data_IF_613134291650
#
_entry.id   IF_613134291650
#
_cell.length_a   1.000
_cell.length_b   1.000
_cell.length_c   1.000
_cell.angle_alpha   90.00
_cell.angle_beta   90.00
_cell.angle_gamma   90.00
#
_symmetry.space_group_name_H-M   'P 1'
#
loop_
_entity.id
_entity.type
_entity.pdbx_description
1 polymer ?
#
# COMPACT_ATOMS: atom_id res chain seq x y z
N UNK A 1 6.67 -25.17 -40.66
CA UNK A 1 6.29 -26.64 -40.97
C UNK A 1 7.64 -26.99 -41.70
N UNK A 2 8.64 -27.66 -40.77
CA UNK A 2 9.37 -28.87 -42.17
C UNK A 2 9.41 -29.61 -42.01
N UNK A 3 10.01 -30.20 -43.51
CA UNK A 3 9.21 -31.31 -43.88
C UNK A 3 10.92 -32.25 -44.34
N UNK A 4 10.63 -33.53 -43.33
CA UNK A 4 11.91 -33.78 -43.54
C UNK A 4 11.80 -35.28 -43.36
N UNK A 5 12.06 -36.12 -44.71
CA UNK A 5 11.86 -37.68 -45.05
C UNK A 5 12.82 -38.53 -44.43
N UNK A 6 13.01 -39.66 -43.38
CA UNK A 6 14.17 -40.14 -43.21
C UNK A 6 14.06 -41.37 -44.38
N UNK A 7 15.53 -41.80 -44.80
CA UNK A 7 15.71 -42.88 -45.77
C UNK A 7 16.24 -43.40 -45.09
N UNK A 8 16.26 -45.03 -44.95
CA UNK A 8 17.17 -46.22 -44.15
C UNK A 8 18.17 -46.23 -44.75
N UNK A 9 19.54 -46.06 -44.60
CA UNK A 9 20.78 -46.45 -45.37
C UNK A 9 21.41 -46.86 -43.75
N UNK A 10 21.85 -48.47 -43.91
CA UNK A 10 22.49 -49.08 -43.22
C UNK A 10 23.91 -48.43 -43.25
N UNK A 11 23.78 -47.70 -41.73
CA UNK A 11 25.37 -47.19 -41.37
C UNK A 11 25.31 -46.69 -39.90
N UNK A 12 26.02 -47.78 -38.80
CA UNK A 12 26.11 -47.76 -37.67
C UNK A 12 26.74 -46.66 -36.89
N UNK A 13 26.05 -45.03 -37.37
CA UNK A 13 26.51 -43.87 -36.66
C UNK A 13 25.35 -43.18 -36.21
N UNK A 14 25.56 -42.68 -35.33
CA UNK A 14 24.38 -41.92 -34.72
C UNK A 14 24.63 -40.86 -34.96
N UNK A 15 23.52 -40.62 -35.65
CA UNK A 15 23.00 -39.40 -36.25
C UNK A 15 22.01 -38.08 -35.48
N UNK A 16 22.57 -36.85 -35.16
CA UNK A 16 21.84 -35.96 -34.59
C UNK A 16 21.10 -35.96 -35.77
N UNK A 17 19.67 -35.15 -36.53
CA UNK A 17 18.86 -35.44 -37.39
C UNK A 17 18.92 -33.62 -37.52
N UNK A 18 18.57 -33.02 -36.28
CA UNK A 18 18.72 -31.39 -36.85
C UNK A 18 18.11 -31.04 -35.09
N UNK A 19 19.10 -29.67 -35.03
CA UNK A 19 18.90 -29.01 -34.15
C UNK A 19 17.74 -27.88 -34.51
N UNK A 20 16.66 -27.22 -34.04
CA UNK A 20 15.74 -26.04 -34.66
C UNK A 20 15.03 -25.94 -33.01
N UNK A 21 15.68 -24.65 -32.48
CA UNK A 21 14.51 -23.61 -31.71
C UNK A 21 14.51 -24.60 -30.53
N UNK A 22 15.74 -25.15 -29.99
CA UNK A 22 15.82 -26.11 -28.55
C UNK A 22 14.99 -27.75 -28.98
N UNK A 23 14.81 -27.77 -29.81
CA UNK A 23 14.13 -29.48 -29.68
C UNK A 23 15.16 -30.08 -30.87
N UNK A 24 15.63 -31.51 -29.83
CA UNK A 24 16.63 -32.55 -30.31
C UNK A 24 15.61 -34.14 -30.61
N UNK A 25 16.23 -34.26 -31.86
CA UNK A 25 15.60 -35.19 -32.42
C UNK A 25 16.70 -36.41 -32.68
N UNK A 26 16.23 -37.62 -31.97
CA UNK A 26 17.07 -38.66 -31.95
C UNK A 26 16.41 -40.34 -32.24
N UNK A 27 17.18 -40.64 -33.47
CA UNK A 27 16.50 -41.76 -33.58
C UNK A 27 17.57 -43.15 -33.60
N UNK A 28 17.16 -44.09 -32.42
CA UNK A 28 17.36 -45.63 -32.39
C UNK A 28 17.07 -46.55 -33.41
N UNK A 29 18.25 -47.52 -33.77
CA UNK A 29 18.13 -48.80 -34.26
C UNK A 29 17.00 -49.75 -34.01
N UNK A 30 16.28 -49.38 -33.13
CA UNK A 30 14.71 -50.13 -32.70
C UNK A 30 13.47 -49.76 -33.19
N UNK A 31 13.73 -48.76 -33.73
CA UNK A 31 12.77 -48.02 -34.25
C UNK A 31 11.72 -46.81 -33.52
N UNK A 32 12.50 -46.90 -32.28
CA UNK A 32 12.16 -45.58 -30.87
C UNK A 32 12.83 -44.85 -31.65
N UNK A 33 11.77 -43.52 -31.86
CA UNK A 33 12.20 -42.03 -32.36
C UNK A 33 12.05 -41.26 -30.58
N UNK A 34 13.18 -41.08 -29.90
CA UNK A 34 12.68 -40.30 -28.60
C UNK A 34 13.06 -38.59 -28.51
N UNK A 35 12.17 -37.92 -28.84
CA UNK A 35 11.92 -36.17 -28.80
C UNK A 35 12.78 -35.65 -27.48
N UNK A 36 14.06 -35.12 -27.22
CA UNK A 36 14.56 -33.75 -26.40
C UNK A 36 13.71 -32.90 -26.60
N UNK A 37 13.30 -32.02 -25.85
CA UNK A 37 13.03 -30.86 -25.27
C UNK A 37 14.09 -30.36 -24.30
N UNK A 38 14.53 -29.33 -24.36
CA UNK A 38 15.86 -28.60 -23.90
C UNK A 38 15.36 -27.81 -22.35
N UNK A 39 14.06 -28.05 -22.63
CA UNK A 39 12.96 -26.81 -21.19
C UNK A 39 11.43 -27.26 -21.87
N UNK A 40 11.10 -27.97 -20.86
CA UNK A 40 9.66 -28.19 -21.30
C UNK A 40 8.83 -27.21 -20.41
N UNK A 41 9.30 -26.62 -19.66
CA UNK A 41 8.02 -25.31 -19.21
C UNK A 41 7.87 -24.44 -20.31
N UNK A 42 8.76 -24.00 -21.27
CA UNK A 42 8.56 -23.12 -22.40
C UNK A 42 6.93 -23.40 -23.35
N UNK A 43 6.42 -24.56 -23.22
CA UNK A 43 5.93 -25.23 -24.02
C UNK A 43 4.18 -25.78 -23.13
N UNK A 44 3.11 -25.38 -23.71
CA UNK A 44 2.30 -26.19 -23.41
C UNK A 44 1.46 -27.77 -23.82
N UNK A 45 0.28 -28.40 -23.35
CA UNK A 45 1.01 -30.35 -23.59
C UNK A 45 0.74 -30.51 -24.77
N UNK A 46 1.49 -30.65 -25.58
CA UNK A 46 1.52 -31.31 -26.44
C UNK A 46 0.25 -32.44 -27.48
N UNK A 47 -0.58 -32.15 -28.59
CA UNK A 47 -1.23 -33.02 -29.39
C UNK A 47 -0.67 -33.79 -30.11
N UNK A 48 -0.77 -34.81 -30.29
CA UNK A 48 -0.27 -35.61 -31.40
C UNK A 48 -0.76 -35.89 -32.66
N UNK A 49 -0.62 -35.91 -33.71
CA UNK A 49 -1.49 -37.04 -34.61
C UNK A 49 -0.25 -37.70 -35.75
N UNK A 50 -0.56 -38.84 -35.69
CA UNK A 50 0.15 -39.89 -36.45
C UNK A 50 -0.76 -40.29 -37.67
N UNK A 51 -0.29 -39.42 -38.64
CA UNK A 51 -0.54 -40.43 -40.00
C UNK A 51 0.26 -41.36 -40.88
N UNK A 52 -0.78 -42.19 -41.44
CA UNK A 52 0.28 -43.79 -41.91
C UNK A 52 -0.08 -43.70 -43.51
N UNK A 53 0.35 -44.00 -44.27
CA UNK A 53 0.71 -43.70 -45.78
C UNK A 53 1.38 -44.96 -45.32
N UNK A 54 0.68 -45.71 -46.46
CA UNK A 54 1.35 -46.95 -47.45
C UNK A 54 1.94 -46.24 -49.00
N UNK A 55 3.12 -46.50 -48.94
CA UNK A 55 3.77 -46.16 -50.38
C UNK A 55 4.02 -47.74 -51.17
N UNK A 56 4.01 -47.83 -52.34
CA UNK A 56 3.73 -48.61 -53.31
C UNK A 56 5.93 -49.33 -53.26
N UNK A 57 6.03 -49.53 -53.19
CA UNK A 57 7.59 -50.80 -53.09
C UNK A 57 7.71 -51.18 -51.40
N UNK A 58 6.49 -51.16 -51.04
CA UNK A 58 6.29 -52.12 -49.41
C UNK A 58 7.42 -51.47 -48.07
N UNK A 59 8.10 -50.06 -48.33
CA UNK A 59 8.50 -49.53 -47.59
C UNK A 59 6.79 -48.50 -46.96
N UNK A 60 7.01 -48.52 -45.78
CA UNK A 60 6.11 -47.83 -44.37
C UNK A 60 6.85 -46.17 -44.40
N UNK A 61 6.06 -45.23 -44.34
CA UNK A 61 6.63 -43.48 -44.46
C UNK A 61 5.52 -43.01 -43.07
N UNK A 62 5.81 -43.08 -42.17
CA UNK A 62 5.07 -42.56 -40.89
C UNK A 62 5.82 -40.71 -40.99
N UNK A 63 4.58 -40.06 -41.21
CA UNK A 63 4.43 -38.26 -41.11
C UNK A 63 4.52 -38.15 -39.53
N UNK A 64 5.11 -37.61 -38.55
CA UNK A 64 4.63 -37.49 -37.14
C UNK A 64 4.85 -35.64 -36.86
N UNK A 65 3.36 -35.02 -36.64
CA UNK A 65 3.27 -34.22 -36.43
C UNK A 65 2.77 -33.78 -35.05
N UNK A 66 4.00 -32.70 -34.65
CA UNK A 66 3.98 -32.27 -33.28
C UNK A 66 2.88 -30.70 -33.73
N UNK A 67 2.24 -30.44 -33.29
CA UNK A 67 1.65 -29.53 -32.69
C UNK A 67 2.00 -29.09 -31.57
N UNK A 68 3.26 -28.14 -31.46
CA UNK A 68 3.95 -27.26 -30.60
C UNK A 68 3.81 -25.80 -30.18
N UNK A 69 2.81 -25.30 -29.25
CA UNK A 69 2.67 -24.15 -29.39
C UNK A 69 3.63 -23.34 -28.42
N UNK A 70 4.81 -22.62 -28.39
CA UNK A 70 5.54 -21.68 -28.03
C UNK A 70 4.64 -20.89 -26.97
N UNK A 71 4.43 -20.78 -25.51
CA UNK A 71 3.86 -20.00 -25.16
C UNK A 71 4.22 -18.83 -25.56
N UNK A 72 3.40 -18.12 -26.01
CA UNK A 72 3.08 -16.91 -26.07
C UNK A 72 3.61 -16.11 -24.70
N UNK A 73 4.54 -15.25 -24.68
CA UNK A 73 4.69 -14.45 -23.66
C UNK A 73 4.04 -13.43 -23.59
N UNK A 74 3.05 -13.12 -22.75
CA UNK A 74 2.30 -12.18 -22.89
C UNK A 74 3.03 -11.30 -22.65
N UNK A 75 2.92 -10.38 -24.34
CA UNK A 75 3.21 -9.29 -24.53
C UNK A 75 2.06 -8.44 -23.92
N UNK A 76 2.44 -7.44 -23.12
CA UNK A 76 1.62 -6.31 -22.53
C UNK A 76 0.43 -6.97 -21.99
N UNK A 77 0.36 -7.68 -20.84
CA UNK A 77 -0.96 -7.32 -19.67
C UNK A 77 -1.42 -5.77 -19.63
N UNK A 78 -2.21 -4.96 -19.78
CA UNK A 78 -2.65 -3.84 -19.40
C UNK A 78 -2.43 -4.16 -18.12
N UNK A 79 -2.12 -3.13 -17.02
CA UNK A 79 -1.87 -2.91 -16.22
C UNK A 79 -3.51 -2.36 -15.68
N UNK A 80 -4.61 -2.91 -14.64
CA UNK A 80 -5.52 -2.46 -14.74
C UNK A 80 -5.55 -1.48 -13.59
N UNK A 81 -6.20 0.12 -13.70
CA UNK A 81 -6.36 1.19 -12.96
C UNK A 81 -7.40 0.95 -12.49
N UNK A 82 -7.35 1.68 -10.82
CA UNK A 82 -8.64 1.45 -10.24
C UNK A 82 -8.34 3.27 -10.29
N UNK A 83 -9.67 3.93 -10.46
CA UNK A 83 -9.84 5.47 -10.01
C UNK A 83 -10.15 5.89 -8.48
N UNK A 84 -10.16 7.01 -8.18
CA UNK A 84 -10.73 7.31 -6.38
C UNK A 84 -11.79 6.56 -5.77
N UNK A 85 -12.88 6.56 -6.64
CA UNK A 85 -13.93 5.81 -6.17
C UNK A 85 -13.62 4.31 -5.80
N UNK A 86 -12.81 3.38 -6.95
CA UNK A 86 -12.70 2.03 -6.92
C UNK A 86 -11.22 2.02 -5.71
N UNK A 87 -10.54 2.50 -5.74
CA UNK A 87 -9.62 2.73 -4.77
C UNK A 87 -9.90 2.74 -3.42
N UNK A 88 -11.12 3.41 -2.95
CA UNK A 88 -11.89 3.99 -1.73
C UNK A 88 -13.05 2.29 -1.67
N UNK A 89 -13.24 1.91 -2.59
CA UNK A 89 -13.56 0.58 -2.79
C UNK A 89 -12.82 -0.76 -2.46
N UNK A 90 -11.35 -0.42 -2.70
CA UNK A 90 -10.50 -1.56 -3.09
C UNK A 90 -9.93 -1.66 -1.23
N UNK A 91 -9.61 -0.75 -0.50
CA UNK A 91 -9.12 -0.57 0.51
C UNK A 91 -9.44 0.04 1.87
N UNK A 92 -10.72 -0.86 2.11
CA UNK A 92 -11.42 -0.45 3.42
C UNK A 92 -11.04 -0.28 4.75
N UNK A 93 -11.43 0.29 5.50
CA UNK A 93 -10.91 1.01 6.76
C UNK A 93 -10.75 0.10 7.50
N UNK A 94 -11.60 -0.83 7.79
CA UNK A 94 -11.64 -2.20 8.99
C UNK A 94 -10.04 -2.89 8.44
N UNK A 95 -10.08 -3.86 7.40
CA UNK A 95 -9.05 -4.37 6.93
C UNK A 95 -7.99 -3.68 6.80
N UNK A 96 -7.55 -2.41 6.79
CA UNK A 96 -6.70 -1.17 6.29
C UNK A 96 -5.96 -1.85 8.03
N UNK A 97 -6.85 -1.18 8.98
CA UNK A 97 -6.19 -0.73 10.34
C UNK A 97 -5.69 -2.44 10.53
N UNK A 98 -6.06 -3.44 10.25
CA UNK A 98 -5.75 -4.62 10.85
C UNK A 98 -4.34 -5.30 10.11
N UNK A 99 -4.67 -4.73 8.81
CA UNK A 99 -3.40 -5.46 7.33
C UNK A 99 -2.03 -4.44 7.90
N UNK A 100 -2.44 -2.91 8.21
CA UNK A 100 -1.29 -2.07 9.16
C UNK A 100 -0.88 -2.81 9.85
N UNK A 101 -1.74 -3.11 10.94
CA UNK A 101 -1.09 -4.23 12.26
C UNK A 101 0.12 -4.84 12.19
N UNK A 102 -0.24 -5.90 10.85
CA UNK A 102 0.41 -6.81 11.13
C UNK A 102 2.14 -6.48 9.96
N UNK A 103 1.74 -5.55 8.94
CA UNK A 103 2.60 -4.53 8.36
C UNK A 103 3.53 -3.84 8.88
N UNK A 104 3.43 -3.21 10.17
CA UNK A 104 4.23 -2.75 11.10
C UNK A 104 5.21 -3.85 11.73
N UNK A 105 4.65 -4.67 12.11
CA UNK A 105 5.74 -5.72 12.97
C UNK A 105 6.04 -6.43 11.94
N UNK A 106 5.45 -6.82 10.71
CA UNK A 106 7.16 -6.99 9.55
C UNK A 106 7.76 -6.14 9.23
N UNK A 107 7.36 -4.95 9.24
CA UNK A 107 8.67 -3.89 9.23
C UNK A 107 9.58 -3.84 10.23
N UNK A 108 9.30 -3.95 11.34
CA UNK A 108 10.22 -4.03 12.60
C UNK A 108 10.98 -5.17 12.74
N UNK A 109 10.40 -6.00 12.59
CA UNK A 109 11.20 -7.23 11.95
C UNK A 109 12.14 -7.47 10.64
N UNK A 110 12.56 -6.00 10.08
CA UNK A 110 13.16 -6.50 8.83
C UNK A 110 12.47 -7.04 7.60
N UNK A 111 11.29 -7.47 7.90
CA UNK A 111 10.71 -8.73 6.44
C UNK A 111 10.32 -7.31 5.19
N UNK A 112 10.16 -6.48 5.71
CA UNK A 112 9.73 -5.23 4.66
C UNK A 112 10.81 -4.49 4.37
N UNK A 113 11.61 -4.26 2.84
CA UNK A 113 12.52 -3.48 2.76
C UNK A 113 11.82 -1.86 1.89
N UNK A 114 11.60 -0.83 3.22
CA UNK A 114 10.98 0.40 2.90
C UNK A 114 12.29 1.40 2.87
N UNK A 115 13.05 1.97 1.77
CA UNK A 115 13.75 2.83 1.51
C UNK A 115 13.46 4.34 2.10
N UNK A 116 13.78 5.20 2.47
CA UNK A 116 13.70 6.87 2.72
C UNK A 116 13.08 7.31 1.05
N UNK A 117 12.13 7.90 1.15
CA UNK A 117 11.30 8.75 0.15
C UNK A 117 12.80 9.53 -0.54
N UNK A 118 12.41 9.33 -1.65
CA UNK A 118 13.13 10.09 -2.54
C UNK A 118 12.35 11.38 -3.33
N UNK A 119 12.87 12.25 -2.67
CA UNK A 119 12.39 13.77 -3.53
C UNK A 119 13.04 14.57 -4.84
N UNK A 120 12.70 14.53 -5.93
CA UNK A 120 12.77 15.01 -7.07
C UNK A 120 12.21 17.08 -7.47
N UNK A 121 13.17 17.44 -7.06
CA UNK A 121 12.36 18.79 -7.72
C UNK A 121 11.55 18.81 -9.00
N UNK A 122 10.55 19.26 -9.41
CA UNK A 122 9.83 19.88 -10.76
C UNK A 122 9.76 20.71 -10.95
N UNK A 123 9.39 21.61 -11.59
CA UNK A 123 9.00 22.80 -12.13
C UNK A 123 8.06 23.48 -11.08
N UNK A 124 7.16 22.85 -11.19
CA UNK A 124 5.79 22.97 -10.17
C UNK A 124 5.61 22.76 -8.74
N UNK A 125 6.89 21.91 -8.14
CA UNK A 125 7.07 21.73 -6.82
C UNK A 125 7.65 20.33 -7.15
N UNK A 126 7.33 19.28 -6.43
CA UNK A 126 8.28 18.04 -6.21
C UNK A 126 7.58 17.12 -6.38
N UNK A 127 8.05 15.79 -7.17
CA UNK A 127 8.10 14.18 -7.32
C UNK A 127 8.64 13.69 -6.79
N UNK A 128 8.04 12.67 -5.42
CA UNK A 128 7.82 12.00 -4.26
C UNK A 128 7.93 10.40 -4.97
N UNK A 129 9.33 9.69 -5.19
CA UNK A 129 9.38 8.06 -5.42
C UNK A 129 9.26 7.41 -3.64
N UNK A 130 8.39 6.40 -3.46
CA UNK A 130 8.31 5.90 -2.35
C UNK A 130 7.91 4.51 -2.23
N UNK A 131 8.99 3.69 -2.89
CA UNK A 131 8.70 2.09 -3.01
C UNK A 131 9.07 1.27 -1.77
N UNK A 132 8.32 0.21 -1.66
CA UNK A 132 8.54 -0.54 -0.55
C UNK A 132 8.26 -2.10 -1.09
N UNK A 133 9.05 -3.41 -0.19
CA UNK A 133 9.03 -4.60 -0.82
C UNK A 133 9.05 -5.69 0.27
N UNK A 134 8.21 -6.29 -0.07
CA UNK A 134 8.12 -7.87 1.11
C UNK A 134 8.29 -8.96 -0.01
N UNK A 135 8.17 -10.64 1.10
CA UNK A 135 8.31 -11.55 0.23
C UNK A 135 6.93 -11.76 -0.34
N UNK A 136 5.48 -10.84 -0.32
CA UNK A 136 4.18 -11.49 -0.83
C UNK A 136 4.38 -10.52 -1.96
N UNK A 137 5.01 -9.30 -1.50
CA UNK A 137 4.11 -8.10 -2.55
C UNK A 137 5.43 -6.88 -2.84
N UNK A 138 5.24 -5.98 -3.78
CA UNK A 138 6.30 -4.93 -4.13
C UNK A 138 5.42 -3.98 -4.59
N UNK A 139 5.55 -2.65 -3.91
CA UNK A 139 4.91 -1.78 -4.25
C UNK A 139 6.30 -0.36 -4.78
N UNK A 140 5.57 0.39 -5.72
CA UNK A 140 5.66 1.82 -6.02
C UNK A 140 4.56 2.99 -5.92
N UNK A 141 5.03 3.86 -4.61
CA UNK A 141 3.69 5.37 -4.55
C UNK A 141 4.80 6.24 -5.45
N UNK A 142 3.95 6.68 -6.95
CA UNK A 142 4.96 7.83 -7.24
C UNK A 142 3.71 8.95 -7.27
N UNK A 143 4.05 10.17 -6.54
CA UNK A 143 2.95 11.15 -6.20
C UNK A 143 3.94 12.90 -6.62
N UNK A 144 3.45 13.50 -6.86
CA UNK A 144 3.46 15.52 -6.92
C UNK A 144 3.15 16.17 -6.32
N UNK A 145 3.25 16.77 -5.78
CA UNK A 145 3.02 18.02 -4.58
C UNK A 145 3.29 19.43 -5.29
N UNK A 146 2.29 19.71 -6.13
CA UNK A 146 2.08 20.60 -6.26
C UNK A 146 1.43 22.15 -6.29
N UNK A 147 2.06 23.06 -5.65
CA UNK A 147 1.45 23.85 -4.44
C UNK A 147 0.29 24.91 -5.12
N UNK A 148 1.20 25.33 -6.24
CA UNK A 148 0.49 26.28 -7.63
C UNK A 148 -0.71 25.84 -7.97
N UNK A 149 -1.10 24.35 -7.69
CA UNK A 149 -2.38 23.92 -8.87
C UNK A 149 -3.61 24.62 -8.11
N UNK A 150 -3.65 25.31 -7.30
CA UNK A 150 -4.96 25.78 -6.91
C UNK A 150 -5.06 27.01 -7.47
N UNK A 151 -4.36 27.89 -7.95
CA UNK A 151 -4.26 28.77 -8.63
C UNK A 151 -4.62 27.99 -10.32
N UNK A 152 -4.88 27.15 -10.57
CA UNK A 152 -5.24 26.92 -11.46
C UNK A 152 -6.35 25.56 -11.94
N UNK A 153 -6.88 25.52 -10.59
CA UNK A 153 -7.68 24.51 -10.19
C UNK A 153 -8.06 22.71 -10.11
N UNK A 154 -6.70 23.06 -10.02
CA UNK A 154 -6.01 21.36 -10.00
C UNK A 154 -5.63 20.97 -8.76
N UNK A 155 -5.86 19.43 -8.72
CA UNK A 155 -5.67 19.56 -7.03
C UNK A 155 -4.22 19.74 -6.83
N UNK A 156 -3.49 19.74 -5.73
CA UNK A 156 -2.19 20.06 -5.08
C UNK A 156 -1.44 18.84 -5.24
N UNK A 157 -1.88 17.60 -5.19
CA UNK A 157 -1.53 15.86 -4.77
C UNK A 157 -2.05 15.19 -6.29
N UNK A 158 -1.04 15.00 -6.97
CA UNK A 158 -1.41 13.75 -8.02
C UNK A 158 -0.36 12.83 -8.21
N UNK A 159 -1.06 11.56 -8.58
CA UNK A 159 -0.03 10.29 -8.37
C UNK A 159 -1.02 8.88 -8.53
N UNK A 160 -0.29 7.95 -8.35
CA UNK A 160 -0.66 6.43 -8.12
C UNK A 160 0.57 5.71 -7.26
N UNK A 161 -0.31 4.54 -7.05
CA UNK A 161 0.14 3.69 -6.18
C UNK A 161 0.37 2.21 -6.99
N UNK A 162 1.44 1.85 -7.67
CA UNK A 162 1.43 0.47 -8.25
C UNK A 162 1.75 -0.67 -7.41
N UNK A 163 1.35 -1.44 -7.57
CA UNK A 163 1.09 -3.01 -7.45
C UNK A 163 2.33 -3.84 -7.86
N UNK A 164 2.82 -4.82 -7.36
CA UNK A 164 3.84 -6.17 -8.30
C UNK A 164 3.76 -7.36 -7.77
N UNK A 165 4.13 -8.15 -8.58
CA UNK A 165 4.12 -9.46 -7.99
C UNK A 165 5.92 -9.50 -7.65
N UNK A 166 6.02 -9.90 -6.34
CA UNK A 166 7.25 -9.60 -5.66
C UNK A 166 8.64 -10.14 -6.28
N UNK A 167 8.04 -11.44 -6.70
CA UNK A 167 9.02 -12.79 -7.36
C UNK A 167 9.36 -12.26 -9.02
N UNK A 168 8.50 -11.85 -10.18
CA UNK A 168 8.50 -11.72 -11.10
C UNK A 168 8.87 -10.22 -11.24
N UNK A 169 8.37 -9.35 -10.53
CA UNK A 169 8.41 -7.99 -11.35
C UNK A 169 7.18 -7.73 -12.03
N UNK A 170 5.99 -8.64 -12.24
CA UNK A 170 4.93 -8.25 -13.13
C UNK A 170 3.85 -7.41 -12.58
N UNK A 171 3.79 -6.34 -12.39
CA UNK A 171 2.63 -5.40 -12.39
C UNK A 171 1.09 -5.63 -12.20
N UNK A 172 0.73 -5.80 -11.48
CA UNK A 172 -0.72 -6.08 -11.08
C UNK A 172 -1.63 -5.30 -11.32
N UNK A 173 -1.92 -4.20 -10.74
CA UNK A 173 -2.89 -3.21 -10.69
C UNK A 173 -2.08 -2.02 -10.48
N UNK A 174 -2.83 -0.83 -10.67
CA UNK A 174 -2.19 0.54 -10.36
C UNK A 174 -3.84 0.92 -9.57
N UNK A 175 -3.51 1.76 -8.44
CA UNK A 175 -4.53 2.07 -7.14
C UNK A 175 -4.19 3.81 -7.30
N UNK A 176 -5.52 4.71 -7.01
CA UNK A 176 -5.05 6.27 -7.00
C UNK A 176 -4.18 6.67 -6.16
N UNK A 177 -3.28 6.98 -5.83
CA UNK A 177 -2.17 7.76 -4.90
C UNK A 177 -2.71 8.75 -4.05
N UNK A 178 -3.53 9.75 -4.31
CA UNK A 178 -3.91 10.57 -3.30
C UNK A 178 -5.40 9.81 -2.27
N UNK A 179 -5.85 8.61 -2.71
CA UNK A 179 -6.90 7.88 -2.10
C UNK A 179 -6.05 7.21 -1.29
N UNK A 180 -4.93 6.08 -2.20
CA UNK A 180 -4.56 5.37 -0.80
C UNK A 180 -3.87 6.80 -0.13
N UNK A 181 -3.17 7.33 0.13
CA UNK A 181 -2.35 7.99 0.66
C UNK A 181 -3.55 9.08 1.95
N UNK A 182 -4.43 9.33 1.55
CA UNK A 182 -5.82 9.57 2.39
C UNK A 182 -6.07 8.36 3.04
N UNK A 183 -6.61 7.13 3.13
CA UNK A 183 -6.98 6.04 3.77
C UNK A 183 -5.81 5.43 4.67
N UNK A 184 -4.76 5.43 4.11
CA UNK A 184 -3.37 4.80 5.19
C UNK A 184 -3.42 5.86 6.36
N UNK A 185 -3.35 7.08 5.85
CA UNK A 185 -2.63 7.63 6.79
C UNK A 185 -3.77 8.03 8.29
N UNK A 186 -5.13 8.12 7.69
CA UNK A 186 -5.50 7.72 8.73
C UNK A 186 -6.24 6.85 9.56
N UNK A 187 -6.17 5.25 8.38
CA UNK A 187 -6.04 4.45 9.37
C UNK A 187 -5.03 3.82 10.25
N UNK A 188 -3.67 4.47 10.02
CA UNK A 188 -2.56 4.55 11.26
C UNK A 188 -2.58 4.76 12.60
N UNK A 189 -3.85 6.12 12.12
CA UNK A 189 -4.33 6.47 12.97
C UNK A 189 -5.13 6.19 14.14
N UNK A 190 -6.26 5.64 13.49
CA UNK A 190 -6.97 4.58 13.80
C UNK A 190 -6.16 3.22 15.05
N UNK A 191 -5.38 3.18 13.77
CA UNK A 191 -4.28 1.78 14.60
C UNK A 191 -3.73 2.38 15.94
N UNK A 192 -3.12 3.52 15.99
CA UNK A 192 -2.68 4.28 17.21
C UNK A 192 -3.73 4.30 18.42
N UNK A 193 -5.00 5.34 17.74
CA UNK A 193 -6.27 5.19 18.89
C UNK A 193 -6.33 3.50 19.38
N UNK A 194 -6.36 2.58 18.92
CA UNK A 194 -6.95 0.73 19.19
C UNK A 194 -5.75 0.47 20.15
N UNK A 195 -4.35 1.08 19.81
CA UNK A 195 -3.09 0.44 20.19
C UNK A 195 -3.09 0.92 21.55
N UNK A 196 -3.08 2.18 21.80
CA UNK A 196 -2.12 3.75 22.77
C UNK A 196 -3.63 4.27 23.81
N UNK A 197 -4.94 4.03 23.26
CA UNK A 197 -6.03 4.61 24.13
C UNK A 197 -6.20 3.59 24.85
N UNK A 198 -7.01 3.68 26.26
CA UNK A 198 -7.13 2.60 27.26
C UNK A 198 -8.69 1.91 26.76
N UNK A 199 -9.66 2.58 25.84
CA UNK A 199 -10.67 2.18 25.81
C UNK A 199 -11.09 2.49 24.27
N UNK A 200 -12.19 2.27 23.76
CA UNK A 200 -12.85 3.04 22.33
C UNK A 200 -13.09 4.53 22.86
N UNK A 201 -12.78 5.62 21.64
CA UNK A 201 -13.05 7.00 22.04
C UNK A 201 -14.11 7.40 21.51
N UNK A 202 -14.91 7.94 22.91
CA UNK A 202 -16.29 8.84 23.28
C UNK A 202 -16.72 10.07 22.32
N UNK A 203 -15.38 10.58 22.43
CA UNK A 203 -15.44 12.53 21.79
C UNK A 203 -14.38 12.73 21.33
N UNK A 204 -13.89 12.95 19.98
CA UNK A 204 -12.97 13.04 18.95
C UNK A 204 -13.14 14.66 18.34
N UNK A 205 -12.02 15.45 18.94
CA UNK A 205 -11.60 16.42 17.90
C UNK A 205 -10.59 16.32 16.91
N UNK A 206 -11.41 16.31 15.77
CA UNK A 206 -10.48 17.02 14.66
C UNK A 206 -10.12 18.08 14.22
N UNK A 207 -8.58 18.69 14.29
CA UNK A 207 -8.38 20.33 13.99
C UNK A 207 -7.92 19.98 12.82
N UNK A 208 -8.51 20.54 11.64
CA UNK A 208 -8.25 20.89 10.33
C UNK A 208 -9.50 20.53 9.77
N UNK A 209 -9.79 21.20 8.33
CA UNK A 209 -10.44 20.78 7.35
C UNK A 209 -10.23 20.68 6.14
N UNK A 210 -9.44 20.07 5.81
CA UNK A 210 -8.35 19.89 4.66
C UNK A 210 -8.68 18.10 4.31
N UNK A 211 -8.40 17.31 3.06
CA UNK A 211 -8.31 16.29 2.83
C UNK A 211 -7.78 15.15 4.06
N UNK A 212 -7.08 15.12 4.61
CA UNK A 212 -6.43 14.18 5.92
C UNK A 212 -7.77 14.41 6.83
N UNK A 213 -7.96 15.50 7.40
CA UNK A 213 -9.47 16.08 7.90
C UNK A 213 -10.95 15.23 7.65
N UNK A 214 -10.90 15.23 6.38
CA UNK A 214 -12.19 13.90 5.45
C UNK A 214 -11.85 12.63 5.55
N UNK A 215 -10.51 12.25 5.28
CA UNK A 215 -10.38 10.99 5.81
C UNK A 215 -10.27 10.65 7.04
N UNK A 216 -9.90 11.26 8.06
CA UNK A 216 -10.11 10.89 9.06
C UNK A 216 -11.27 10.68 10.23
N UNK A 217 -12.24 11.85 9.52
CA UNK A 217 -13.73 11.70 9.69
C UNK A 217 -14.28 10.15 9.10
N UNK A 218 -13.75 10.13 8.11
CA UNK A 218 -14.33 8.77 7.17
C UNK A 218 -14.53 7.43 8.54
N UNK A 219 -12.67 7.26 8.37
CA UNK A 219 -11.86 6.33 9.55
C UNK A 219 -12.93 6.25 10.67
N UNK A 220 -13.09 7.19 11.28
CA UNK A 220 -13.50 7.28 12.77
C UNK A 220 -15.05 6.83 12.62
N UNK A 221 -15.97 7.23 11.42
CA UNK A 221 -17.00 6.66 11.63
C UNK A 221 -17.53 5.42 10.87
N UNK A 222 -16.12 4.77 10.20
CA UNK A 222 -16.21 3.57 9.94
C UNK A 222 -15.97 2.52 11.11
N UNK A 223 -14.75 3.08 11.83
CA UNK A 223 -14.20 2.46 13.50
C UNK A 223 -14.69 2.28 14.18
N UNK A 224 -15.48 3.46 14.79
CA UNK A 224 -16.25 4.04 15.96
C UNK A 224 -16.88 4.64 15.71
N UNK A 225 -17.72 4.03 15.11
CA UNK A 225 -19.87 5.01 14.89
C UNK A 225 -20.41 5.23 15.84
N UNK A 226 -20.16 4.96 17.29
CA UNK A 226 -20.68 5.31 18.28
C UNK A 226 -20.04 6.84 18.79
N UNK A 227 -18.67 7.07 18.30
CA UNK A 227 -18.08 8.38 18.65
C UNK A 227 -18.38 9.72 18.49
N UNK A 228 -18.44 10.65 19.13
CA UNK A 228 -19.12 12.14 18.68
C UNK A 228 -17.53 12.65 18.03
N UNK A 229 -17.97 13.20 16.80
CA UNK A 229 -16.77 13.55 16.20
C UNK A 229 -17.22 15.42 16.14
N UNK A 230 -15.92 16.10 16.71
CA UNK A 230 -16.18 17.79 16.91
C UNK A 230 -14.96 18.10 15.56
N UNK A 231 -15.23 18.72 15.24
CA UNK A 231 -14.38 19.62 13.71
C UNK A 231 -13.81 20.99 14.55
N UNK A 232 -12.58 21.57 14.22
CA UNK A 232 -12.12 22.71 14.74
C UNK A 232 -11.31 23.42 13.37
N UNK A 233 -12.06 24.48 12.58
CA UNK A 233 -11.01 24.87 11.58
C UNK A 233 -10.46 25.95 11.92
N UNK A 234 -9.59 26.75 11.10
CA UNK A 234 -9.17 27.79 11.89
C UNK A 234 -9.73 28.91 11.89
N UNK A 235 -11.06 28.86 11.11
CA UNK A 235 -12.15 29.93 11.77
C UNK A 235 -13.35 29.06 11.77
N UNK A 236 -14.75 29.55 12.69
CA UNK A 236 -16.10 28.68 13.24
C UNK A 236 -16.31 28.21 11.78
N UNK A 237 -16.64 29.47 10.71
CA UNK A 237 -17.30 28.98 9.41
C UNK A 237 -16.76 28.14 8.90
N UNK A 238 -15.09 27.73 8.70
CA UNK A 238 -14.78 26.70 8.11
C UNK A 238 -15.53 25.26 8.44
N UNK A 239 -15.09 25.10 9.70
CA UNK A 239 -15.89 23.94 10.35
C UNK A 239 -17.10 24.05 10.35
N UNK A 240 -18.42 24.51 10.03
CA UNK A 240 -19.19 24.15 9.76
C UNK A 240 -19.32 23.65 8.20
N UNK A 241 -19.14 24.87 7.14
CA UNK A 241 -18.74 24.62 6.01
C UNK A 241 -18.35 22.48 5.67
N UNK A 242 -17.19 22.31 6.32
CA UNK A 242 -16.87 21.08 6.11
C UNK A 242 -17.66 19.70 6.88
N UNK A 243 -18.42 20.35 8.28
CA UNK A 243 -19.50 19.37 8.60
C UNK A 243 -20.70 19.33 7.62
N UNK A 244 -21.15 20.53 7.34
CA UNK A 244 -22.05 20.27 6.46
C UNK A 244 -21.38 19.82 4.67
N UNK A 245 -20.52 19.81 4.38
CA UNK A 245 -20.16 18.90 2.99
C UNK A 245 -20.09 17.58 3.43
N UNK A 246 -19.86 16.99 4.65
CA UNK A 246 -19.01 15.44 5.11
C UNK A 246 -20.48 15.56 6.24
N UNK A 247 -21.77 15.71 6.02
CA UNK A 247 -23.18 14.91 6.98
C UNK A 247 -23.30 13.68 6.81
N UNK A 248 -23.17 13.43 5.34
CA UNK A 248 -23.29 12.16 5.15
C UNK A 248 -22.52 11.10 5.53
N UNK A 249 -21.21 11.35 6.11
CA UNK A 249 -20.50 10.19 6.96
C UNK A 249 -21.08 9.82 8.11
N UNK A 250 -20.98 10.96 8.65
CA UNK A 250 -21.69 10.58 10.08
C UNK A 250 -22.85 11.31 10.78
N UNK A 251 -23.74 10.94 11.43
CA UNK A 251 -24.90 11.31 12.34
C UNK A 251 -24.36 12.13 13.29
N UNK A 252 -22.70 11.73 14.34
CA UNK A 252 -22.16 12.62 15.03
C UNK A 252 -21.31 13.42 14.91
N UNK A 253 -21.30 13.93 13.56
CA UNK A 253 -20.45 15.18 13.23
C UNK A 253 -20.73 16.25 13.56
N UNK A 254 -19.87 17.46 13.97
CA UNK A 254 -20.64 18.65 14.67
C UNK A 254 -19.10 19.56 14.05
N UNK A 255 -19.36 20.54 13.99
CA UNK A 255 -18.61 21.66 14.27
C UNK A 255 -18.27 22.41 15.85
N UNK A 256 -17.19 22.47 15.95
CA UNK A 256 -16.48 22.34 17.48
C UNK A 256 -16.89 24.56 17.28
N UNK A 257 -17.87 24.58 17.78
CA UNK A 257 -18.17 26.56 17.79
C UNK A 257 -17.73 27.23 18.64
N UNK A 258 -17.48 26.34 19.87
CA UNK A 258 -16.76 26.79 21.31
C UNK A 258 -15.42 27.43 21.03
N UNK A 259 -14.90 28.63 21.67
CA UNK A 259 -13.15 28.73 21.84
C UNK A 259 -12.85 27.86 22.68
N UNK A 260 -12.97 27.32 23.56
CA UNK A 260 -12.70 26.14 24.37
C UNK A 260 -12.87 25.14 24.18
N UNK A 261 -11.71 24.49 24.10
CA UNK A 261 -12.19 22.22 23.05
C UNK A 261 -12.63 22.07 24.88
N UNK A 262 -13.70 21.56 24.84
CA UNK A 262 -14.77 20.62 25.59
C UNK A 262 -13.77 19.31 26.96
N UNK A 263 -13.79 19.60 27.76
CA UNK A 263 -12.94 18.91 28.55
C UNK A 263 -12.63 17.03 28.23
N UNK A 264 -14.75 16.42 27.68
CA UNK A 264 -15.00 15.21 27.13
C UNK A 264 -14.37 14.81 26.45
N UNK A 265 -13.87 15.70 25.35
CA UNK A 265 -12.41 15.40 24.33
C UNK A 265 -11.31 14.00 25.01
N UNK A 266 -11.61 12.65 24.40
CA UNK A 266 -10.58 11.86 24.88
C UNK A 266 -9.83 11.68 23.49
N UNK A 267 -10.30 11.89 22.53
CA UNK A 267 -9.19 11.63 21.38
C UNK A 267 -9.04 12.60 20.23
N UNK A 268 -7.93 13.81 20.36
CA UNK A 268 -7.06 14.88 19.53
C UNK A 268 -6.79 14.50 18.21
N UNK A 269 -7.15 14.83 17.23
CA UNK A 269 -6.18 14.24 15.83
C UNK A 269 -5.92 16.00 15.37
N UNK A 270 -5.01 16.78 14.94
CA UNK A 270 -3.98 17.25 14.19
C UNK A 270 -3.78 17.12 12.86
N UNK A 271 -4.49 17.61 11.97
CA UNK A 271 -4.48 17.31 10.39
C UNK A 271 -4.65 18.20 9.84
N UNK A 272 -3.45 19.34 10.07
CA UNK A 272 -3.33 20.82 9.59
C UNK A 272 -2.19 21.24 8.82
N UNK A 273 -2.07 22.17 7.77
CA UNK A 273 -0.90 22.54 7.26
C UNK A 273 -0.09 23.75 7.86
N UNK A 274 -0.70 23.58 9.18
CA UNK A 274 0.12 24.94 10.04
C UNK A 274 1.62 24.94 10.30
N UNK A 275 2.26 26.31 10.42
CA UNK A 275 3.62 26.00 10.41
C UNK A 275 4.05 26.31 12.51
N UNK A 276 2.87 26.53 13.04
CA UNK A 276 2.53 26.90 14.56
C UNK A 276 1.95 25.78 14.82
N UNK A 277 2.17 25.66 16.28
CA UNK A 277 0.91 24.77 17.24
C UNK A 277 -0.11 25.55 17.07
N UNK A 278 -1.50 25.06 16.82
CA UNK A 278 -2.87 25.09 16.69
C UNK A 278 -3.14 24.36 17.90
N UNK A 279 -2.54 22.93 18.76
CA UNK A 279 -3.07 22.30 19.60
C UNK A 279 -2.28 22.79 20.73
N UNK A 280 -2.59 23.60 21.78
CA UNK A 280 -1.98 24.28 22.88
C UNK A 280 -2.35 24.01 24.23
N UNK A 281 -2.97 23.06 24.67
CA UNK A 281 -3.93 22.44 26.29
C UNK A 281 -2.85 21.75 26.58
N UNK A 282 -2.70 21.69 27.98
CA UNK A 282 -2.14 20.57 28.24
C UNK A 282 -2.15 19.48 27.98
N UNK A 283 -1.06 18.54 28.13
CA UNK A 283 -1.31 17.31 28.34
C UNK A 283 -2.35 16.29 29.49
N UNK A 284 -2.93 15.68 29.07
CA UNK A 284 -4.02 14.80 30.19
C UNK A 284 -4.33 13.18 30.27
N UNK A 285 -3.98 12.83 31.10
CA UNK A 285 -4.29 11.20 31.33
C UNK A 285 -5.54 11.37 31.16
N UNK A 286 -5.96 10.13 29.98
CA UNK A 286 -6.94 9.93 29.29
C UNK A 286 -7.50 10.78 28.35
N UNK A 287 -6.66 11.27 27.85
CA UNK A 287 -6.73 12.26 26.60
C UNK A 287 -5.44 12.07 25.66
N UNK A 288 -5.53 11.01 24.56
CA UNK A 288 -4.36 10.77 23.51
C UNK A 288 -4.52 11.91 22.36
N UNK A 289 -3.16 12.11 22.04
CA UNK A 289 -3.26 13.35 21.02
C UNK A 289 -2.50 12.48 20.16
N UNK A 290 -3.07 13.14 18.30
CA UNK A 290 -2.13 12.52 17.28
C UNK A 290 -1.86 13.74 16.33
N UNK A 291 -0.40 13.99 16.33
CA UNK A 291 -0.01 14.90 15.07
C UNK A 291 0.10 13.96 13.90
N UNK A 292 -0.57 14.41 12.32
CA UNK A 292 -0.40 13.75 11.68
C UNK A 292 -0.30 15.50 10.47
N UNK A 293 -0.14 16.11 10.00
CA UNK A 293 -0.26 17.35 9.25
C UNK A 293 1.42 17.77 9.30
N UNK A 294 1.84 17.72 10.31
CA UNK A 294 3.69 18.54 10.32
C UNK A 294 4.27 17.20 9.82
N UNK A 295 4.56 16.67 8.21
CA UNK A 295 5.49 15.83 8.22
C UNK A 295 6.92 16.49 7.78
N UNK A 296 7.00 18.12 7.93
CA UNK A 296 8.43 18.82 7.69
C UNK A 296 9.22 18.84 8.90
N UNK A 297 10.43 19.44 9.28
CA UNK A 297 11.06 19.65 10.09
C UNK A 297 10.71 21.02 10.96
N UNK A 298 10.09 21.83 9.88
CA UNK A 298 9.93 23.12 10.14
C UNK A 298 8.38 23.64 10.39
N UNK A 299 7.41 22.57 10.70
CA UNK A 299 6.51 22.65 10.82
C UNK A 299 5.73 22.21 12.41
N UNK A 300 5.14 22.86 13.63
CA UNK A 300 4.59 21.99 14.59
C UNK A 300 2.69 22.17 14.29
N UNK A 301 2.04 21.40 14.77
CA UNK A 301 0.66 21.47 15.26
C UNK A 301 0.30 21.08 16.85
N UNK A 302 1.43 20.61 17.63
CA UNK A 302 1.09 20.20 18.92
C UNK A 302 2.61 21.77 19.64
N UNK A 303 1.79 21.73 20.96
CA UNK A 303 2.51 22.87 21.75
C UNK A 303 3.68 21.87 22.17
N UNK A 304 4.95 22.38 22.59
CA UNK A 304 6.25 21.62 22.85
C UNK A 304 5.93 21.14 24.64
N UNK A 305 4.39 22.07 25.29
CA UNK A 305 4.24 21.57 26.61
C UNK A 305 3.33 20.36 26.55
N UNK A 306 3.01 19.76 26.00
CA UNK A 306 1.88 18.84 25.43
C UNK A 306 2.52 17.96 25.10
N UNK A 307 3.88 17.71 24.37
CA UNK A 307 4.54 16.79 23.86
C UNK A 307 5.52 16.58 25.33
N UNK A 308 6.21 17.58 25.76
CA UNK A 308 6.90 16.97 26.84
C UNK A 308 6.63 16.21 27.65
N UNK A 309 5.44 16.53 28.08
CA UNK A 309 4.23 16.02 29.15
C UNK A 309 3.84 14.83 29.00
N UNK A 310 4.16 13.97 27.72
CA UNK A 310 2.96 13.33 27.27
C UNK A 310 4.77 12.04 27.11
N UNK A 311 4.17 10.33 26.90
CA UNK A 311 4.57 9.21 26.60
C UNK A 311 4.52 9.15 24.72
N UNK A 312 6.11 9.02 24.16
CA UNK A 312 6.13 9.59 22.71
C UNK A 312 5.93 8.28 21.46
N UNK A 313 5.12 8.56 20.96
CA UNK A 313 5.10 6.95 19.64
C UNK A 313 5.62 7.04 18.49
N UNK A 314 5.94 6.93 17.72
CA UNK A 314 5.51 7.57 16.33
C UNK A 314 5.35 6.12 15.20
N UNK A 315 5.03 6.15 13.86
CA UNK A 315 4.47 5.19 12.95
C UNK A 315 5.91 4.59 12.48
N UNK A 316 6.81 5.67 12.09
CA UNK A 316 8.14 5.04 11.85
C UNK A 316 9.19 6.09 12.04
N UNK A 317 10.04 5.49 13.24
CA UNK A 317 11.10 5.35 14.07
C UNK A 317 12.55 6.18 13.07
N UNK A 318 12.76 5.66 11.93
CA UNK A 318 13.49 6.01 10.93
C UNK A 318 13.27 7.47 10.17
N UNK A 319 12.04 7.63 9.63
CA UNK A 319 11.48 8.73 9.21
C UNK A 319 11.14 10.17 9.59
N UNK A 320 10.69 9.59 11.41
CA UNK A 320 10.21 10.53 12.05
C UNK A 320 11.46 11.61 12.66
N UNK A 321 12.52 10.98 12.58
CA UNK A 321 13.93 11.96 12.85
C UNK A 321 13.97 13.44 12.15
N UNK A 322 13.61 13.19 11.08
CA UNK A 322 13.78 13.91 9.78
C UNK A 322 12.42 14.81 9.39
N UNK A 323 11.47 14.23 9.60
CA UNK A 323 10.25 14.75 9.11
C UNK A 323 9.35 15.18 10.14
N UNK A 324 9.18 14.64 11.51
CA UNK A 324 8.23 15.00 12.78
C UNK A 324 8.84 16.24 13.24
N UNK A 325 8.17 17.24 12.76
CA UNK A 325 8.32 18.47 13.07
C UNK A 325 7.80 19.41 14.49
N UNK A 326 6.95 18.43 14.93
CA UNK A 326 6.20 18.58 15.99
C UNK A 326 7.61 18.44 16.87
N UNK A 327 8.13 17.11 16.92
CA UNK A 327 8.63 16.42 18.10
C UNK A 327 10.17 17.31 17.43
N UNK A 328 10.72 17.33 16.62
CA UNK A 328 11.92 18.05 16.13
C UNK A 328 11.86 19.30 16.50
N UNK A 329 11.08 20.34 16.36
CA UNK A 329 10.56 21.75 17.68
C UNK A 329 10.52 21.94 18.69
N UNK A 330 10.20 20.50 19.58
CA UNK A 330 10.66 20.66 20.55
C UNK A 330 11.29 19.95 21.28
N UNK A 331 12.01 19.78 20.04
CA UNK A 331 13.46 19.32 21.42
C UNK A 331 13.97 18.23 22.23
N UNK A 332 12.65 17.18 21.33
CA UNK A 332 12.75 15.97 22.58
C UNK A 332 14.00 14.89 22.61
N UNK A 333 14.00 14.10 23.42
CA UNK A 333 15.05 13.01 23.14
C UNK A 333 14.83 11.67 22.55
N UNK A 334 15.12 11.63 21.12
CA UNK A 334 14.56 10.71 20.70
C UNK A 334 14.62 8.84 21.26
N UNK A 335 15.71 9.42 22.30
CA UNK A 335 15.75 7.73 23.28
C UNK A 335 14.54 7.46 23.52
N UNK A 336 13.42 8.26 24.51
CA UNK A 336 12.96 8.54 25.30
C UNK A 336 11.40 8.01 23.83
N UNK A 337 10.95 8.07 22.66
CA UNK A 337 10.32 7.66 21.37
C UNK A 337 10.20 6.46 21.02
N UNK A 338 9.12 5.79 21.46
CA UNK A 338 8.24 4.09 20.84
C UNK A 338 7.81 4.33 19.97
N UNK A 339 8.63 3.12 18.60
CA UNK A 339 7.71 2.74 17.68
C UNK A 339 6.74 2.14 18.19
N UNK A 340 5.54 2.41 17.39
CA UNK A 340 3.47 1.83 17.60
C UNK A 340 3.88 0.84 17.57
N UNK A 341 5.05 -0.39 16.54
CA UNK A 341 5.53 -1.52 16.58
C UNK A 341 5.71 -2.34 17.97
N UNK A 342 6.32 -1.44 19.06
CA UNK A 342 6.51 -2.38 20.23
C UNK A 342 5.58 -2.11 20.97
N UNK A 343 4.73 -1.02 20.51
CA UNK A 343 2.83 -1.46 21.33
C UNK A 343 2.37 -2.47 21.05
N UNK A 344 2.68 -2.55 19.65
CA UNK A 344 1.48 -3.29 18.92
C UNK A 344 2.04 -5.11 19.43
N UNK A 345 3.50 -5.04 19.33
CA UNK A 345 3.75 -6.59 19.96
C UNK A 345 3.72 -6.60 21.28
N UNK A 346 3.70 -5.73 22.19
CA UNK A 346 3.34 -6.26 23.27
C UNK A 346 1.84 -5.08 23.80
N UNK A 347 0.54 -6.18 23.32
CA UNK A 347 -0.94 -4.82 23.83
C UNK A 347 -1.28 -4.41 25.49
N UNK A 348 -0.96 -6.06 26.08
CA UNK A 348 -0.67 -5.88 27.72
C UNK A 348 -0.42 -4.59 28.24
N UNK A 349 1.11 -3.98 27.69
CA UNK A 349 1.81 -2.69 28.14
C UNK A 349 2.11 -1.60 27.27
N UNK A 350 0.79 -1.64 26.43
CA UNK A 350 1.11 -0.57 25.31
C UNK A 350 0.58 0.74 26.07
N UNK A 351 0.03 0.70 27.05
CA UNK A 351 -0.90 1.81 27.69
C UNK A 351 -0.43 1.64 29.21
N UNK A 352 0.09 3.14 29.68
CA UNK A 352 0.52 3.09 30.77
C UNK A 352 -0.81 4.44 31.09
N UNK A 353 -1.67 3.95 31.72
CA UNK A 353 -3.30 4.73 32.34
C UNK A 353 -2.97 6.05 33.30
N UNK A 354 -1.73 6.01 33.80
CA UNK A 354 -1.35 6.95 34.54
C UNK A 354 -0.19 8.16 33.92
N UNK A 355 -0.50 8.05 32.71
CA UNK A 355 0.74 8.75 31.63
C UNK A 355 0.22 9.24 30.60
N UNK A 356 -0.28 10.74 30.10
CA UNK A 356 -0.35 11.30 28.96
C UNK A 356 0.45 10.67 27.83
N UNK A 357 -0.30 9.98 26.12
CA UNK A 357 0.42 9.69 24.83
C UNK A 357 -0.24 10.61 24.49
N UNK A 358 0.57 10.39 23.13
CA UNK A 358 0.94 11.30 22.02
C UNK A 358 1.29 10.27 21.18
N UNK A 359 1.03 10.39 19.83
CA UNK A 359 1.07 9.39 18.65
C UNK A 359 1.54 10.79 17.57
N UNK A 360 2.63 10.54 17.18
CA UNK A 360 3.17 11.52 15.40
C UNK A 360 3.13 10.53 14.80
N UNK A 361 2.78 10.25 13.37
CA UNK A 361 2.56 10.02 12.06
C UNK A 361 3.74 11.26 11.28
N UNK A 362 4.50 10.40 10.23
CA UNK A 362 5.03 10.93 9.40
C UNK A 362 4.46 10.16 7.83
N UNK A 363 4.50 9.08 8.21
CA UNK A 363 4.18 8.30 6.81
C UNK A 363 5.67 7.42 6.28
N UNK A 364 5.17 6.35 5.91
CA UNK A 364 6.18 5.43 5.06
C UNK A 364 5.62 4.30 4.40
N UNK A 365 6.80 4.09 3.49
CA UNK A 365 6.02 3.28 1.78
C UNK A 365 5.61 1.96 2.43
N UNK A 366 5.84 1.09 3.75
CA UNK A 366 5.09 0.40 4.42
C UNK A 366 3.84 0.14 4.20
N UNK A 367 3.28 1.65 4.92
CA UNK A 367 1.93 2.04 5.02
C UNK A 367 1.59 1.65 3.83
N UNK A 368 1.48 2.29 2.57
CA UNK A 368 0.74 2.56 1.11
C UNK A 368 1.02 0.56 0.43
N UNK A 369 2.40 -0.14 0.65
CA UNK A 369 1.99 -1.42 1.00
C UNK A 369 1.10 -2.35 1.62
N UNK A 370 0.50 -2.24 2.48
CA UNK A 370 -0.48 -2.59 3.54
C UNK A 370 -2.12 -2.34 2.61
N UNK A 371 -2.18 -1.19 1.97
CA UNK A 371 -3.30 -0.72 1.77
C UNK A 371 -3.20 -1.48 -0.08
N UNK A 372 -1.83 -1.94 -0.52
CA UNK A 372 -1.98 -2.96 -1.90
C UNK A 372 -1.87 -4.16 -1.07
N UNK A 373 -1.99 -5.01 -0.08
CA UNK A 373 -2.11 -6.03 0.19
C UNK A 373 -3.23 -6.06 0.56
N UNK A 374 -4.54 -5.37 0.88
CA UNK A 374 -5.99 -4.90 1.17
C UNK A 374 -6.53 -5.62 -0.34
N UNK A 375 -6.21 -4.29 -1.20
CA UNK A 375 -6.52 -4.39 -2.43
C UNK A 375 -6.34 -5.31 -3.35
N UNK A 376 -5.32 -6.27 -2.84
CA UNK A 376 -5.41 -7.51 -3.50
C UNK A 376 -5.84 -8.48 -3.46
N UNK A 377 -6.49 -8.56 -2.03
CA UNK A 377 -7.16 -9.37 -1.06
C UNK A 377 -8.62 -9.25 -1.48
N UNK A 378 -8.96 -7.89 -1.60
CA UNK A 378 -10.59 -7.88 -2.22
C UNK A 378 -10.71 -8.10 -3.89
N UNK A 379 -9.96 -8.06 -4.38
CA UNK A 379 -9.69 -8.29 -5.81
C UNK A 379 -9.90 -9.65 -6.24
N UNK A 380 -9.33 -10.50 -4.94
CA UNK A 380 -9.03 -12.16 -5.17
C UNK A 380 -10.07 -12.50 -4.77
N UNK A 381 -11.16 -11.81 -3.94
CA UNK A 381 -12.59 -12.11 -3.42
C UNK A 381 -13.53 -12.00 -4.55
N UNK A 382 -13.27 -11.01 -5.38
CA UNK A 382 -14.21 -10.73 -6.19
C UNK A 382 -13.91 -10.95 -7.45
N UNK A 383 -13.08 -12.16 -7.70
CA UNK A 383 -12.57 -12.08 -8.79
C UNK A 383 -13.14 -14.18 -8.62
N UNK A 384 -12.85 -14.30 -7.57
CA UNK A 384 -13.79 -15.85 -7.26
C UNK A 384 -15.11 -16.07 -7.21
N UNK A 385 -15.67 -14.52 -6.99
CA UNK A 385 -17.67 -14.73 -6.83
C UNK A 385 -17.76 -14.30 -8.27
N UNK A 386 -17.15 -14.13 -9.43
CA UNK A 386 -17.48 -14.08 -10.33
C UNK A 386 -17.19 -15.13 -11.43
N UNK A 387 -16.37 -16.64 -11.25
CA UNK A 387 -16.06 -17.41 -11.50
C UNK A 387 -17.38 -18.79 -10.80
#
# INVERSE_FOLDING_TARGET
MAFLGCRRRDDRSRRVAADYDGIRWQSYDSGSLIIVVSDASLYDAASHTVRMFRHFDGILKFDLIFHVQKRAHPMTATIQRYDEAQTARLVPYDRLVDTLAATMLDYAAGRIVSPERMAVPIQGGVMLSMPASAADLAMHKLVNVCAGNGALGLPTIHGQVTAYDATTGVPQFMLDGPTVTGRRTAAVSMLAIRTLHAAAPRDVLVIGTGKQAAYHVEALAAIYPDARIRVQGSRPGRAREFCASHAAVSKQLAALDEAATPESIDVVIAATTSKTPVYTMPARVGRFVIGVGAFTADAAEIAPATIHASELYVDDPAGARHEAGDFILAGIDWNAVRALAVALAAPSQAVDAARPAMFKSVGCAAWDLAACRVARAVLSEESVATR
#
